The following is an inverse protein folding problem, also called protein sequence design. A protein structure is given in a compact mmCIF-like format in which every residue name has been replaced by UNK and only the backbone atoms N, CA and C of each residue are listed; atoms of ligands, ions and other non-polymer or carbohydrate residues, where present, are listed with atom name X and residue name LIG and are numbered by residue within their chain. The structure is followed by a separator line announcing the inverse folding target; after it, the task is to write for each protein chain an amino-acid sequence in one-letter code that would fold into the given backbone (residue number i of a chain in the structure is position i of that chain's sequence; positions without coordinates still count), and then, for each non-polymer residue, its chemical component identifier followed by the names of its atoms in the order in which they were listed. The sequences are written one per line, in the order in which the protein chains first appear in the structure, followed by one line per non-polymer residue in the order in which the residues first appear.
data_IF_523761031768
#
_entry.id   IF_523761031768
#
_cell.length_a   1.000
_cell.length_b   1.000
_cell.length_c   1.000
_cell.angle_alpha   90.00
_cell.angle_beta   90.00
_cell.angle_gamma   90.00
#
_symmetry.space_group_name_H-M   'P 1'
#
loop_
_entity.id
_entity.type
_entity.pdbx_description
1 polymer ?
#
# COMPACT_ATOMS: atom_id res chain seq x y z
N UNK A 1 -4.15 15.67 42.00
CA UNK A 1 -4.33 14.18 41.56
C UNK A 1 -3.40 13.29 40.70
N UNK A 2 -2.45 12.80 41.02
CA UNK A 2 -1.48 11.66 40.14
C UNK A 2 -2.61 11.26 39.42
N UNK A 3 -1.78 11.07 37.86
CA UNK A 3 -1.92 10.37 37.26
C UNK A 3 -1.48 9.07 37.58
N UNK A 4 -2.39 7.72 37.71
CA UNK A 4 -1.54 6.16 38.33
C UNK A 4 -1.26 5.81 36.70
N UNK A 5 0.39 5.76 36.26
CA UNK A 5 1.30 5.48 35.30
C UNK A 5 0.60 4.22 35.46
N UNK A 6 -0.19 3.65 34.76
CA UNK A 6 -0.55 2.09 34.71
C UNK A 6 0.68 1.73 33.70
N UNK A 7 1.68 0.74 34.41
CA UNK A 7 2.21 0.17 33.69
C UNK A 7 1.60 -1.35 33.23
N UNK A 8 1.41 -0.74 31.97
CA UNK A 8 0.74 -1.98 30.41
C UNK A 8 2.00 -2.67 30.66
N UNK A 9 1.92 -4.36 30.95
CA UNK A 9 3.06 -5.31 30.80
C UNK A 9 3.39 -4.80 29.24
N UNK A 10 4.60 -4.44 29.25
CA UNK A 10 5.09 -4.60 27.50
C UNK A 10 4.90 -5.48 26.71
N UNK A 11 4.63 -6.60 27.37
CA UNK A 11 3.81 -7.57 26.14
C UNK A 11 2.78 -7.55 25.72
N UNK A 12 1.54 -6.87 26.53
CA UNK A 12 0.31 -6.54 26.03
C UNK A 12 0.30 -5.58 25.53
N UNK A 13 1.08 -4.71 25.27
CA UNK A 13 1.73 -3.75 24.10
C UNK A 13 1.86 -3.98 22.86
N UNK A 14 3.04 -4.73 22.93
CA UNK A 14 3.41 -5.44 21.58
C UNK A 14 2.01 -6.55 20.97
N UNK A 15 0.83 -7.34 21.04
CA UNK A 15 0.39 -7.72 21.33
C UNK A 15 -0.77 -6.61 20.07
N UNK A 16 -1.49 -6.12 21.42
CA UNK A 16 -2.60 -4.93 20.74
C UNK A 16 -1.86 -4.17 19.29
N UNK A 17 -0.60 -3.80 19.40
CA UNK A 17 0.26 -2.97 18.55
C UNK A 17 0.09 -4.09 17.11
N UNK A 18 0.88 -5.53 17.05
CA UNK A 18 0.59 -6.20 15.70
C UNK A 18 -0.86 -6.76 15.40
N UNK A 19 -1.93 -6.63 16.41
CA UNK A 19 -2.92 -6.94 16.10
C UNK A 19 -3.58 -5.80 15.30
N UNK A 20 -3.40 -4.38 15.81
CA UNK A 20 -3.68 -3.09 14.79
C UNK A 20 -3.03 -3.24 13.03
N UNK A 21 -1.93 -3.17 13.27
CA UNK A 21 -1.12 -3.89 12.02
C UNK A 21 -1.72 -5.20 11.14
N UNK A 22 -2.33 -6.00 11.82
CA UNK A 22 -3.02 -7.11 11.45
C UNK A 22 -4.16 -6.37 10.93
N UNK A 23 -4.75 -5.53 11.30
CA UNK A 23 -6.33 -5.01 10.62
C UNK A 23 -6.06 -3.88 10.03
N UNK A 24 -5.09 -3.11 10.13
CA UNK A 24 -4.75 -2.29 8.78
C UNK A 24 -4.59 -2.64 8.08
N UNK A 25 -3.66 -4.11 7.62
CA UNK A 25 -3.07 -4.89 6.56
C UNK A 25 -4.34 -5.08 5.42
N UNK A 26 -4.93 -5.73 6.28
CA UNK A 26 -6.66 -6.81 6.04
C UNK A 26 -7.57 -5.66 5.55
N UNK A 27 -7.58 -4.33 6.15
CA UNK A 27 -8.33 -3.34 5.32
C UNK A 27 -7.83 -3.08 3.96
N UNK A 28 -6.46 -2.49 4.32
CA UNK A 28 -5.47 -2.45 2.72
C UNK A 28 -5.79 -3.32 1.96
N UNK A 29 -5.56 -4.88 1.91
CA UNK A 29 -5.58 -5.76 1.04
C UNK A 29 -7.09 -5.59 0.21
N UNK A 30 -8.07 -5.46 1.33
CA UNK A 30 -9.29 -5.64 0.49
C UNK A 30 -9.31 -4.31 -0.25
N UNK A 31 -9.19 -3.12 0.34
CA UNK A 31 -9.18 -1.92 -0.31
C UNK A 31 -8.20 -1.90 -2.05
N UNK A 32 -7.02 -2.70 -1.97
CA UNK A 32 -5.91 -3.21 -2.92
C UNK A 32 -7.39 -4.16 -3.58
N UNK A 33 -8.11 -5.14 -3.88
CA UNK A 33 -8.66 -5.92 -4.41
C UNK A 33 -10.15 -5.21 -4.96
N UNK A 34 -10.31 -4.65 -3.95
CA UNK A 34 -11.78 -3.62 -4.15
C UNK A 34 -11.00 -2.77 -5.74
N UNK A 35 -10.22 -1.76 -5.77
CA UNK A 35 -9.72 -0.76 -6.60
C UNK A 35 -9.25 -1.85 -7.74
N UNK A 36 -8.48 -3.03 -7.60
CA UNK A 36 -8.19 -3.83 -8.83
C UNK A 36 -9.68 -4.03 -9.75
N UNK A 37 -10.45 -4.64 -9.07
CA UNK A 37 -11.88 -4.93 -9.59
C UNK A 37 -12.30 -3.83 -10.28
N UNK A 38 -12.70 -1.90 -9.88
CA UNK A 38 -12.72 -1.23 -10.18
C UNK A 38 -12.11 -0.70 -11.15
N UNK A 39 -10.64 -0.97 -11.62
CA UNK A 39 -10.03 -0.60 -12.40
C UNK A 39 -10.01 -1.32 -13.56
N UNK A 40 -10.33 -2.94 -13.64
CA UNK A 40 -10.83 -4.07 -14.51
C UNK A 40 -11.59 -3.75 -15.50
N UNK A 41 -12.78 -3.30 -14.29
CA UNK A 41 -14.50 -3.08 -14.86
C UNK A 41 -14.57 -1.32 -15.57
N UNK A 42 -13.60 -0.30 -15.59
CA UNK A 42 -13.00 0.99 -16.04
C UNK A 42 -12.11 0.75 -17.32
N UNK A 43 -11.15 -0.32 -17.63
CA UNK A 43 -10.64 -0.58 -18.40
C UNK A 43 -11.05 -1.22 -19.41
N UNK A 44 -12.26 -1.98 -19.14
CA UNK A 44 -13.29 -2.57 -20.68
C UNK A 44 -13.63 -1.60 -21.18
N UNK A 45 -14.10 0.14 -20.58
CA UNK A 45 -14.58 1.16 -21.51
C UNK A 45 -13.84 1.54 -22.67
N UNK A 46 -12.46 1.64 -22.16
CA UNK A 46 -11.47 1.80 -23.09
C UNK A 46 -11.58 1.78 -24.90
N UNK A 47 -11.48 0.47 -24.75
CA UNK A 47 -11.94 -0.11 -26.40
C UNK A 47 -13.11 0.20 -26.94
N UNK A 48 -13.71 -0.08 -26.83
CA UNK A 48 -15.09 0.41 -26.96
C UNK A 48 -15.30 2.18 -27.79
N UNK A 49 -14.78 2.63 -26.52
CA UNK A 49 -14.73 4.27 -26.67
C UNK A 49 -14.03 4.47 -28.34
N UNK A 50 -12.27 4.33 -27.73
CA UNK A 50 -12.05 4.02 -28.76
C UNK A 50 -12.08 3.37 -30.33
N UNK A 51 -12.40 2.84 -30.44
CA UNK A 51 -13.54 2.40 -31.55
C UNK A 51 -14.38 3.23 -32.10
N UNK A 52 -15.53 3.83 -31.26
CA UNK A 52 -16.19 4.72 -31.44
C UNK A 52 -15.43 5.64 -32.06
N UNK A 53 -14.78 6.48 -31.91
CA UNK A 53 -13.61 7.49 -32.31
C UNK A 53 -13.16 6.95 -33.63
N UNK A 54 -12.50 6.28 -33.90
CA UNK A 54 -12.27 5.75 -35.03
C UNK A 54 -13.51 5.76 -36.29
N UNK A 55 -14.25 4.70 -35.73
CA UNK A 55 -15.69 5.11 -36.69
C UNK A 55 -16.43 6.41 -36.87
N UNK A 56 -16.05 7.42 -36.47
CA UNK A 56 -16.76 8.45 -36.48
C UNK A 56 -15.73 9.47 -37.06
N UNK A 57 -14.58 9.90 -36.66
CA UNK A 57 -13.41 9.95 -37.54
C UNK A 57 -13.76 9.66 -39.19
N UNK A 58 -13.73 8.25 -39.33
CA UNK A 58 -13.59 7.95 -41.05
C UNK A 58 -14.95 8.35 -41.52
N UNK A 59 -16.34 8.12 -40.66
CA UNK A 59 -17.35 8.82 -41.04
C UNK A 59 -17.60 10.57 -41.37
N UNK A 60 -16.66 11.14 -40.13
CA UNK A 60 -16.65 12.63 -40.89
C UNK A 60 -15.16 12.67 -42.10
N UNK A 61 -14.50 11.80 -42.35
CA UNK A 61 -13.85 12.27 -43.17
C UNK A 61 -14.56 11.63 -44.38
N UNK A 62 -15.45 10.89 -44.59
CA UNK A 62 -15.89 10.18 -46.13
C UNK A 62 -17.66 11.58 -46.25
N UNK A 63 -17.88 11.62 -45.25
CA UNK A 63 -18.74 12.46 -45.39
C UNK A 63 -18.18 13.82 -45.74
N UNK A 64 -17.26 14.06 -45.55
CA UNK A 64 -16.33 15.73 -45.61
C UNK A 64 -15.63 15.57 -47.58
N UNK A 65 -15.41 14.22 -47.76
CA UNK A 65 -15.14 14.57 -48.93
C UNK A 65 -16.42 14.22 -50.03
N UNK A 66 -17.36 14.09 -49.43
CA UNK A 66 -18.77 13.82 -50.36
C UNK A 66 -19.03 14.95 -50.27
N UNK A 67 -19.08 16.22 -49.17
CA UNK A 67 -19.36 17.65 -49.04
C UNK A 67 -18.31 18.37 -49.97
N UNK A 68 -17.21 17.69 -50.32
CA UNK A 68 -16.35 18.70 -50.78
C UNK A 68 -16.26 18.37 -52.65
N UNK A 69 -17.20 17.21 -53.00
CA UNK A 69 -17.15 16.94 -54.24
C UNK A 69 -18.61 17.31 -54.89
N UNK A 70 -19.62 17.95 -53.75
CA UNK A 70 -20.95 17.81 -54.14
C UNK A 70 -21.22 19.21 -55.24
N UNK A 71 -21.44 18.46 -56.19
CA UNK A 71 -22.53 19.30 -57.38
C UNK A 71 -24.07 19.07 -57.78
N UNK A 72 -24.49 18.15 -56.68
CA UNK A 72 -26.14 17.98 -56.92
C UNK A 72 -26.71 19.09 -56.42
N UNK A 73 -27.79 18.57 -55.79
CA UNK A 73 -29.47 19.28 -55.19
C UNK A 73 -28.45 20.19 -53.47
N UNK A 74 -29.08 21.01 -54.08
CA UNK A 74 -29.36 21.94 -52.55
C UNK A 74 -29.71 21.34 -50.62
N UNK A 75 -30.99 20.73 -51.17
CA UNK A 75 -30.88 19.24 -50.24
C UNK A 75 -30.58 18.12 -49.82
N UNK A 76 -29.93 17.89 -50.95
CA UNK A 76 -29.25 16.29 -50.41
C UNK A 76 -27.35 17.54 -49.91
N UNK A 77 -26.95 18.99 -50.21
CA UNK A 77 -25.80 19.11 -49.37
C UNK A 77 -26.69 19.44 -48.52
N UNK A 78 -27.13 20.12 -47.87
CA UNK A 78 -28.25 19.94 -46.06
C UNK A 78 -28.00 19.37 -45.56
N UNK A 79 -28.59 18.27 -45.73
CA UNK A 79 -28.42 16.32 -45.11
C UNK A 79 -26.71 16.26 -44.96
N UNK A 80 -25.89 16.50 -46.36
CA UNK A 80 -24.61 15.79 -46.18
C UNK A 80 -24.12 16.78 -45.06
N UNK A 81 -24.42 17.84 -44.87
CA UNK A 81 -23.78 19.18 -43.43
C UNK A 81 -24.04 18.72 -42.34
N UNK A 82 -25.38 18.27 -41.82
CA UNK A 82 -25.76 18.00 -40.76
C UNK A 82 -25.22 16.44 -40.52
N UNK A 83 -25.06 15.90 -41.71
CA UNK A 83 -24.01 14.44 -40.96
C UNK A 83 -22.82 14.70 -40.69
N UNK A 84 -22.03 15.26 -41.26
CA UNK A 84 -20.86 15.99 -41.38
C UNK A 84 -20.63 16.86 -39.46
N UNK A 85 -21.88 17.75 -39.49
CA UNK A 85 -21.97 18.19 -38.18
C UNK A 85 -21.95 17.17 -36.93
N UNK A 86 -22.84 16.25 -37.05
CA UNK A 86 -23.13 15.35 -36.39
C UNK A 86 -21.59 14.42 -36.06
N UNK A 87 -21.19 13.82 -36.76
CA UNK A 87 -19.76 12.75 -36.70
C UNK A 87 -18.94 13.96 -36.48
N UNK A 88 -18.33 15.13 -36.56
CA UNK A 88 -17.66 16.06 -35.69
C UNK A 88 -17.82 16.00 -34.07
N UNK A 89 -19.38 16.55 -33.95
CA UNK A 89 -19.53 16.34 -32.91
C UNK A 89 -19.42 14.87 -31.81
N UNK A 90 -20.00 14.02 -32.62
CA UNK A 90 -19.89 13.01 -32.13
C UNK A 90 -18.41 12.19 -31.88
N UNK A 91 -17.64 12.44 -32.87
CA UNK A 91 -16.26 12.34 -32.59
C UNK A 91 -15.27 12.64 -31.28
N UNK A 92 -15.92 14.17 -31.31
CA UNK A 92 -15.33 14.91 -30.41
C UNK A 92 -15.93 14.27 -28.95
N UNK A 93 -17.17 14.13 -28.93
CA UNK A 93 -17.64 13.54 -27.37
C UNK A 93 -17.15 11.75 -27.41
N UNK A 94 -17.12 10.98 -28.11
CA UNK A 94 -15.71 9.70 -27.65
C UNK A 94 -14.57 10.22 -27.59
N UNK A 95 -13.86 11.43 -28.16
CA UNK A 95 -12.90 11.41 -27.53
C UNK A 95 -12.60 11.89 -26.21
N UNK A 96 -13.43 13.06 -25.76
CA UNK A 96 -13.77 13.52 -24.35
C UNK A 96 -13.48 12.33 -23.57
N UNK A 97 -14.69 11.21 -23.95
CA UNK A 97 -15.19 10.05 -23.40
C UNK A 97 -13.62 9.25 -22.95
N UNK A 98 -12.97 8.74 -23.98
CA UNK A 98 -11.65 8.07 -24.10
C UNK A 98 -10.74 8.52 -22.75
N UNK A 99 -10.30 9.96 -22.99
CA UNK A 99 -9.93 10.88 -22.53
C UNK A 99 -10.10 10.71 -20.77
N UNK A 100 -10.65 10.93 -20.30
CA UNK A 100 -11.88 10.90 -18.94
C UNK A 100 -11.72 9.42 -18.21
N UNK A 101 -11.71 8.51 -19.20
CA UNK A 101 -11.22 7.10 -18.79
C UNK A 101 -10.01 6.80 -18.67
N UNK A 102 -9.17 7.26 -19.59
CA UNK A 102 -8.12 7.38 -19.78
C UNK A 102 -7.14 7.84 -18.09
N UNK A 103 -7.63 9.02 -17.72
CA UNK A 103 -7.39 9.89 -16.61
C UNK A 103 -7.78 9.25 -14.91
N UNK A 104 -9.02 8.25 -15.46
CA UNK A 104 -9.39 7.83 -14.11
C UNK A 104 -8.46 6.36 -13.84
N UNK A 105 -8.40 6.22 -15.03
CA UNK A 105 -7.35 4.63 -14.87
C UNK A 105 -6.41 5.47 -14.58
N UNK A 106 -5.39 5.92 -15.04
CA UNK A 106 -4.23 6.35 -14.30
C UNK A 106 -4.21 7.45 -12.55
N UNK A 107 -5.52 7.77 -12.34
CA UNK A 107 -5.48 8.16 -10.52
C UNK A 107 -5.82 6.55 -9.99
N UNK A 108 -6.61 5.38 -10.46
CA UNK A 108 -6.42 5.00 -9.91
C UNK A 108 -5.33 3.93 -9.61
N UNK A 109 -4.86 3.66 -10.57
CA UNK A 109 -3.31 2.55 -10.73
C UNK A 109 -2.55 3.59 -9.68
N UNK A 110 -2.37 5.14 -9.38
CA UNK A 110 -1.88 5.86 -8.50
C UNK A 110 -1.77 5.22 -7.35
N UNK A 111 -3.29 5.08 -7.01
CA UNK A 111 -3.97 4.57 -6.06
C UNK A 111 -3.56 3.57 -5.07
N UNK A 112 -3.93 2.28 -6.66
CA UNK A 112 -2.82 1.00 -6.39
C UNK A 112 -1.41 1.04 -5.87
N UNK A 113 -0.78 1.65 -6.15
CA UNK A 113 0.41 1.91 -5.77
C UNK A 113 1.22 2.58 -4.74
N UNK A 114 0.15 3.64 -4.38
CA UNK A 114 0.03 4.11 -2.52
C UNK A 114 -0.03 3.60 -1.73
N UNK A 115 -1.05 2.32 -2.06
CA UNK A 115 -1.56 0.98 -1.46
C UNK A 115 -0.65 -0.44 -1.27
N UNK A 116 0.00 -0.46 -1.85
CA UNK A 116 1.17 -1.34 -1.96
C UNK A 116 2.59 -0.67 -1.20
N UNK A 117 2.81 0.44 -1.52
CA UNK A 117 3.76 1.07 -0.90
C UNK A 117 3.43 1.19 0.49
N UNK A 118 2.29 1.48 0.97
CA UNK A 118 1.79 1.04 2.09
C UNK A 118 1.94 -0.50 2.96
N UNK A 119 1.59 -1.18 2.19
CA UNK A 119 1.69 -2.44 2.79
C UNK A 119 2.54 -3.12 2.93
N UNK A 120 3.63 -2.39 2.26
CA UNK A 120 5.23 -2.62 2.17
C UNK A 120 5.52 -2.36 3.70
N UNK A 121 5.25 -1.12 3.63
CA UNK A 121 5.50 -0.24 5.25
C UNK A 121 5.23 -0.94 6.55
N UNK A 122 3.86 -1.45 6.44
CA UNK A 122 3.32 -2.05 7.42
C UNK A 122 4.22 -3.69 7.77
N UNK A 123 4.37 -4.21 6.46
CA UNK A 123 5.43 -5.52 6.47
C UNK A 123 6.58 -5.28 7.55
N UNK A 124 7.52 -4.17 6.57
CA UNK A 124 8.66 -3.64 7.53
C UNK A 124 8.13 -3.04 9.37
N UNK A 125 7.09 -2.37 9.11
CA UNK A 125 7.18 -2.04 10.62
C UNK A 125 6.75 -3.33 11.47
N UNK A 126 5.72 -4.72 11.36
CA UNK A 126 5.43 -5.78 11.73
C UNK A 126 6.89 -6.83 12.03
N UNK A 127 8.12 -6.52 11.01
CA UNK A 127 9.12 -7.31 11.31
C UNK A 127 9.72 -6.30 12.39
N UNK A 128 9.91 -5.51 12.15
CA UNK A 128 10.85 -4.03 13.45
C UNK A 128 10.24 -4.43 14.78
N UNK A 129 9.03 -4.67 14.88
CA UNK A 129 8.11 -5.20 15.58
C UNK A 129 8.33 -6.40 16.90
N UNK A 130 8.33 -7.35 15.98
CA UNK A 130 8.96 -8.57 16.43
C UNK A 130 10.24 -8.93 16.34
N UNK A 131 11.03 -8.08 16.12
CA UNK A 131 12.38 -8.43 16.74
C UNK A 131 12.59 -7.45 17.64
N UNK A 132 11.97 -6.06 18.32
CA UNK A 132 11.59 -5.63 19.31
C UNK A 132 11.13 -6.22 20.57
N UNK A 133 10.24 -7.01 20.10
CA UNK A 133 9.72 -7.88 21.18
C UNK A 133 10.70 -9.25 21.54
N UNK A 134 11.51 -9.66 20.61
CA UNK A 134 12.33 -10.69 20.94
C UNK A 134 13.53 -10.10 21.49
N UNK A 135 14.15 -9.05 21.57
CA UNK A 135 15.02 -8.54 22.66
C UNK A 135 14.51 -8.58 24.10
N UNK A 136 13.82 -7.45 23.98
CA UNK A 136 12.61 -7.29 25.32
C UNK A 136 12.76 -8.45 25.86
N UNK A 137 12.20 -9.81 25.28
CA UNK A 137 11.83 -10.88 26.02
C UNK A 137 13.48 -11.52 26.38
N UNK A 138 14.30 -11.66 25.50
CA UNK A 138 15.86 -11.92 25.97
C UNK A 138 16.25 -11.14 27.06
N UNK A 139 16.21 -9.73 26.95
CA UNK A 139 16.30 -8.61 28.12
C UNK A 139 15.70 -9.16 29.55
N UNK A 140 14.23 -9.62 29.61
CA UNK A 140 14.04 -10.18 30.39
C UNK A 140 14.56 -11.11 31.29
N UNK A 141 14.40 -12.49 30.23
CA UNK A 141 15.14 -13.57 30.49
C UNK A 141 16.91 -13.58 31.22
N UNK A 142 17.77 -12.47 30.87
CA UNK A 142 18.96 -12.28 30.95
C UNK A 142 18.80 -11.60 32.87
N UNK A 143 17.69 -10.67 32.91
CA UNK A 143 17.66 -10.42 34.14
C UNK A 143 16.80 -11.29 34.89
N UNK A 144 16.29 -11.91 34.66
CA UNK A 144 15.85 -13.03 35.76
C UNK A 144 17.04 -13.97 35.68
N UNK A 145 17.35 -14.44 35.37
CA UNK A 145 19.04 -15.00 34.99
C UNK A 145 19.85 -14.70 36.19
N UNK A 146 20.25 -13.54 35.51
CA UNK A 146 20.75 -12.45 37.05
C UNK A 146 20.69 -12.37 38.52
N UNK A 147 19.20 -12.46 38.22
CA UNK A 147 18.38 -12.57 40.05
C UNK A 147 18.55 -13.18 40.51
N UNK A 148 18.07 -14.80 39.76
CA UNK A 148 18.27 -16.00 40.20
C UNK A 148 20.08 -16.47 40.56
N UNK A 149 20.66 -16.03 40.26
CA UNK A 149 21.93 -16.10 40.13
C UNK A 149 22.36 -15.35 41.72
N UNK A 150 21.55 -14.11 41.65
CA UNK A 150 22.15 -13.12 42.64
C UNK A 150 21.49 -13.73 44.01
N UNK A 151 20.20 -15.01 43.92
CA UNK A 151 18.98 -14.55 45.10
C UNK A 151 19.51 -16.59 45.36
N UNK A 152 20.49 -17.19 44.90
CA UNK A 152 21.35 -18.32 45.06
C UNK A 152 22.30 -18.54 45.97
N UNK A 153 21.91 -17.43 47.11
CA UNK A 153 22.90 -17.39 48.28
C UNK A 153 22.24 -18.44 49.61
N UNK A 154 21.42 -19.40 49.40
CA UNK A 154 20.44 -19.56 50.31
C UNK A 154 20.50 -21.12 50.45
N UNK A 155 21.24 -21.74 49.09
CA UNK A 155 21.36 -23.22 48.89
C UNK A 155 22.56 -23.52 49.20
N UNK A 156 22.91 -24.22 50.54
CA UNK A 156 24.74 -25.05 49.97
C UNK A 156 25.51 -25.20 49.07
N UNK A 157 26.57 -24.03 48.83
CA UNK A 157 27.80 -24.49 48.76
C UNK A 157 27.71 -24.99 47.32
N UNK A 158 27.98 -24.11 46.50
CA UNK A 158 28.70 -24.03 44.99
C UNK A 158 29.37 -23.35 44.83
N UNK A 159 30.45 -23.35 44.32
CA UNK A 159 31.08 -21.85 44.15
C UNK A 159 30.62 -20.89 43.02
N UNK A 160 30.48 -19.42 43.22
CA UNK A 160 29.64 -18.96 42.11
C UNK A 160 30.59 -19.03 40.83
N UNK A 161 29.58 -19.58 39.70
CA UNK A 161 30.88 -19.77 38.52
C UNK A 161 30.63 -18.53 38.14
N UNK A 162 31.95 -17.72 38.22
CA UNK A 162 32.77 -16.81 37.43
C UNK A 162 32.58 -16.70 36.29
N UNK A 163 32.96 -17.83 35.31
CA UNK A 163 32.37 -18.01 33.84
C UNK A 163 30.60 -17.83 33.50
N UNK A 164 29.95 -18.50 33.97
CA UNK A 164 28.81 -18.19 33.85
C UNK A 164 28.37 -16.58 33.70
N UNK A 165 29.00 -15.98 35.17
CA UNK A 165 28.37 -14.64 35.11
C UNK A 165 28.67 -13.74 34.07
N UNK A 166 30.00 -13.78 33.59
CA UNK A 166 30.79 -12.90 32.44
C UNK A 166 30.01 -14.06 31.26
N UNK A 167 29.61 -14.51 30.80
CA UNK A 167 28.68 -14.85 30.24
C UNK A 167 27.93 -14.25 29.85
N UNK A 168 27.29 -14.30 31.02
CA UNK A 168 26.05 -13.36 31.14
C UNK A 168 25.76 -11.83 31.16
N UNK A 169 27.47 -11.62 30.92
CA UNK A 169 27.61 -9.93 31.10
C UNK A 169 27.85 -9.55 29.47
N UNK A 170 28.22 -10.42 29.16
CA UNK A 170 28.68 -10.65 27.46
C UNK A 170 27.37 -10.66 26.49
N UNK A 171 26.31 -11.27 26.69
CA UNK A 171 25.17 -11.64 26.32
C UNK A 171 24.53 -10.50 26.68
N UNK A 172 24.53 -9.83 27.89
CA UNK A 172 23.92 -8.14 27.70
C UNK A 172 24.45 -7.54 27.14
N UNK A 173 25.52 -7.25 27.06
CA UNK A 173 26.32 -6.30 25.76
C UNK A 173 25.41 -6.36 24.60
N UNK A 174 25.60 -7.70 24.56
CA UNK A 174 25.34 -7.90 22.14
C UNK A 174 23.71 -7.85 22.47
N UNK A 175 22.59 -7.61 23.20
CA UNK A 175 21.39 -7.48 23.61
C UNK A 175 21.33 -6.19 23.23
N UNK A 176 21.97 -5.09 24.10
CA UNK A 176 22.20 -3.89 24.38
C UNK A 176 22.52 -3.42 22.75
N UNK A 177 23.69 -3.76 22.23
CA UNK A 177 24.14 -3.27 20.80
C UNK A 177 23.07 -3.83 19.65
N UNK A 178 22.31 -4.70 19.62
CA UNK A 178 21.47 -5.25 18.86
C UNK A 178 20.65 -4.38 19.11
N UNK A 179 19.70 -3.65 19.80
CA UNK A 179 18.49 -2.73 20.62
C UNK A 179 19.27 -1.32 19.55
N UNK A 180 20.41 -1.20 19.95
CA UNK A 180 20.94 0.10 19.04
C UNK A 180 21.00 -0.03 18.26
N UNK A 181 21.53 -0.76 16.95
CA UNK A 181 21.45 -1.15 15.56
C UNK A 181 19.96 -1.47 15.03
N UNK A 182 18.89 -1.55 15.93
CA UNK A 182 17.56 -1.34 15.39
C UNK A 182 17.19 -0.36 15.46
N UNK A 183 17.79 0.62 16.03
CA UNK A 183 17.43 2.50 16.35
C UNK A 183 18.24 3.04 15.34
N UNK A 184 19.70 2.40 15.11
CA UNK A 184 20.52 3.60 13.83
C UNK A 184 19.62 2.73 12.70
N UNK A 185 19.04 1.86 12.24
CA UNK A 185 18.53 1.61 11.16
C UNK A 185 17.36 1.68 11.23
N UNK A 186 16.54 2.43 12.14
CA UNK A 186 15.15 2.78 11.97
C UNK A 186 15.07 4.19 11.58
N UNK A 187 15.92 4.90 11.13
CA UNK A 187 15.87 6.07 10.71
C UNK A 187 16.39 6.12 8.90
#
# INVERSE_FOLDING_TARGET
MGTKNKNIPLHDSYTAFLGRLDAATASLSIRAGALDNALAAVSLLLGPYQSAVRKWERRRVHVGEQLAGHSGTPQTYKALSELHDMAVKMESLFRDRTLRVAETISVMQRRREAIDKSLLELEVSRVKLNSSRMLSQDRANLSRAFSELAGSAGSAALIPDLGLRNDLKEAREAVFLAEALLEVKGH
#
